data_IF_485588138123
#
_entry.id   IF_485588138123
#
_cell.length_a   1.000
_cell.length_b   1.000
_cell.length_c   1.000
_cell.angle_alpha   90.00
_cell.angle_beta   90.00
_cell.angle_gamma   90.00
#
_symmetry.space_group_name_H-M   'P 1'
#
loop_
_entity.id
_entity.type
_entity.pdbx_description
1 polymer ?
#
# COMPACT_ATOMS: atom_id res chain seq x y z
N UNK A 1 -14.27 3.86 12.63
CA UNK A 1 -14.46 3.44 11.38
C UNK A 1 -13.58 3.02 10.51
N UNK A 2 -12.92 1.74 10.90
CA UNK A 2 -11.69 0.97 10.35
C UNK A 2 -12.31 0.85 9.16
N UNK A 3 -11.29 1.59 8.37
CA UNK A 3 -11.12 1.19 6.69
C UNK A 3 -10.31 0.39 6.28
N UNK A 4 -10.45 -0.71 5.15
CA UNK A 4 -9.30 -1.55 4.89
C UNK A 4 -9.01 -1.15 3.33
N UNK A 5 -7.51 -1.16 3.27
CA UNK A 5 -7.18 -0.75 1.85
C UNK A 5 -7.01 -2.05 1.11
N UNK A 6 -7.06 -2.56 0.05
CA UNK A 6 -7.04 -3.40 -0.53
C UNK A 6 -5.76 -2.63 -1.91
N UNK A 7 -4.55 -3.31 -2.09
CA UNK A 7 -3.71 -2.65 -3.30
C UNK A 7 -3.66 -4.10 -4.01
N UNK A 8 -4.14 -3.73 -5.25
CA UNK A 8 -3.62 -5.03 -6.17
C UNK A 8 -2.31 -4.33 -7.17
N UNK A 9 -1.42 -4.78 -7.41
CA UNK A 9 -0.39 -4.57 -7.84
C UNK A 9 0.78 -5.80 -8.19
N UNK A 10 1.18 -6.08 -9.64
CA UNK A 10 2.47 -6.42 -10.10
C UNK A 10 3.15 -6.91 -8.44
N UNK A 11 3.77 -8.51 -9.00
CA UNK A 11 4.56 -8.93 -7.96
C UNK A 11 5.97 -7.90 -7.42
N UNK A 12 5.96 -7.67 -5.73
CA UNK A 12 6.71 -6.92 -5.44
C UNK A 12 8.26 -7.24 -5.34
N UNK A 13 8.53 -8.61 -5.78
CA UNK A 13 9.99 -8.56 -6.52
C UNK A 13 10.66 -7.52 -7.51
N UNK A 14 9.42 -7.27 -8.34
CA UNK A 14 9.94 -6.16 -9.63
C UNK A 14 9.57 -4.88 -9.46
N UNK A 15 9.23 -4.55 -8.36
CA UNK A 15 8.82 -2.99 -7.71
C UNK A 15 9.68 -2.22 -7.43
N UNK A 16 10.32 -1.28 -8.36
CA UNK A 16 11.73 -0.01 -7.82
C UNK A 16 10.63 0.58 -6.40
N UNK A 17 11.02 0.36 -5.59
CA UNK A 17 10.44 1.16 -4.31
C UNK A 17 10.79 2.54 -4.30
N UNK A 18 11.62 3.15 -5.30
CA UNK A 18 12.34 4.19 -5.53
C UNK A 18 11.30 5.31 -5.97
N UNK A 19 10.58 4.68 -6.95
CA UNK A 19 9.71 5.36 -7.59
C UNK A 19 7.82 5.35 -7.82
N UNK A 20 7.59 4.53 -6.78
CA UNK A 20 6.21 3.97 -6.46
C UNK A 20 5.50 5.06 -5.44
N UNK A 21 4.76 5.80 -6.04
CA UNK A 21 3.73 6.41 -5.11
C UNK A 21 2.60 5.44 -4.41
N UNK A 22 2.65 4.30 -4.52
CA UNK A 22 2.13 3.25 -4.14
C UNK A 22 2.42 3.08 -2.51
N UNK A 23 3.54 3.25 -2.35
CA UNK A 23 4.17 3.03 -1.30
C UNK A 23 4.34 4.16 -0.20
N UNK A 24 3.94 5.13 -0.72
CA UNK A 24 3.39 6.46 -0.09
C UNK A 24 1.90 6.48 0.45
N UNK A 25 1.29 5.98 -0.44
CA UNK A 25 0.07 5.87 -0.42
C UNK A 25 -0.39 4.68 0.83
N UNK A 26 0.28 3.84 1.25
CA UNK A 26 0.30 2.51 2.00
C UNK A 26 0.92 3.20 3.65
N UNK A 27 2.24 3.75 3.41
CA UNK A 27 2.19 4.78 4.74
C UNK A 27 1.28 5.70 4.95
N UNK A 28 0.57 6.36 4.31
CA UNK A 28 -0.52 7.63 4.89
C UNK A 28 -1.74 6.69 5.57
N UNK A 29 -2.01 5.40 4.59
CA UNK A 29 -2.87 4.56 4.76
C UNK A 29 -2.78 3.89 6.90
N UNK A 30 -1.73 3.26 6.36
CA UNK A 30 -0.94 3.00 7.87
C UNK A 30 -0.93 3.70 8.93
N UNK A 31 -0.92 5.15 8.84
CA UNK A 31 -0.55 6.61 9.55
C UNK A 31 -2.09 7.15 9.84
N UNK A 32 -2.97 6.96 9.23
CA UNK A 32 -4.74 6.94 9.41
C UNK A 32 -5.11 5.79 10.05
N UNK A 33 -4.59 4.74 10.57
CA UNK A 33 -5.19 3.31 11.22
C UNK A 33 -5.75 2.32 10.32
N UNK A 34 -5.68 2.51 8.82
CA UNK A 34 -6.01 2.17 8.40
C UNK A 34 -5.70 0.26 7.65
N UNK A 35 -6.06 -0.78 7.60
CA UNK A 35 -5.79 -2.40 7.50
C UNK A 35 -5.43 -2.45 5.87
N UNK A 36 -4.36 -2.89 5.87
CA UNK A 36 -3.50 -3.09 4.19
C UNK A 36 -3.41 -4.34 3.89
N UNK A 37 -4.17 -4.83 2.86
CA UNK A 37 -4.70 -5.59 2.37
C UNK A 37 -3.61 -6.00 0.89
N UNK A 38 -2.59 -6.91 0.40
CA UNK A 38 -2.04 -6.96 -0.93
C UNK A 38 -3.14 -8.43 -1.75
N UNK A 39 -3.07 -8.12 -2.85
CA UNK A 39 -3.71 -8.92 -3.45
C UNK A 39 -2.46 -9.47 -5.13
#
# INVERSE_FOLDING_TARGET
MTRTLGVVMDPISNISVKKDTTLALLLAAQSRGWQLMYM
#
